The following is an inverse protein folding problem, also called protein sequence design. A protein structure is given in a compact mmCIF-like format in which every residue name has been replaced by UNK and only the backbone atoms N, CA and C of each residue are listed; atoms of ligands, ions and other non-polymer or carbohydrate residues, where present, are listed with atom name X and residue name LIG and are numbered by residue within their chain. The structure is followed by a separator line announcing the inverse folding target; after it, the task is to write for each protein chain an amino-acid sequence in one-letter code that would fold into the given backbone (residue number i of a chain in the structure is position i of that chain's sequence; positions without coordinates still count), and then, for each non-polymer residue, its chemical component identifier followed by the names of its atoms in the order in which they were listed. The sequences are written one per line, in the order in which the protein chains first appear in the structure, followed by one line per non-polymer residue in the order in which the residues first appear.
data_IF_819681360002
#
_entry.id   IF_819681360002
#
_cell.length_a   1.000
_cell.length_b   1.000
_cell.length_c   1.000
_cell.angle_alpha   90.00
_cell.angle_beta   90.00
_cell.angle_gamma   90.00
#
_symmetry.space_group_name_H-M   'P 1'
#
loop_
_entity.id
_entity.type
_entity.pdbx_description
1 polymer ?
#
# COMPACT_ATOMS: atom_id res chain seq x y z
N UNK A 1 -31.48 -2.70 32.51
CA UNK A 1 -31.56 -3.61 31.20
C UNK A 1 -31.64 -2.67 30.47
N UNK A 2 -30.90 -2.50 29.46
CA UNK A 2 -31.29 -1.68 28.09
C UNK A 2 -31.70 -2.34 26.86
N UNK A 3 -33.44 -1.95 26.92
CA UNK A 3 -33.75 -2.98 25.53
C UNK A 3 -32.77 -1.74 24.29
N UNK A 4 -32.20 -2.92 23.42
CA UNK A 4 -31.77 -2.65 22.08
C UNK A 4 -33.11 -2.70 21.73
N UNK A 5 -33.35 -1.57 20.60
CA UNK A 5 -34.22 -1.94 19.72
C UNK A 5 -34.20 -2.73 18.77
N UNK A 6 -35.65 -3.96 18.10
CA UNK A 6 -34.96 -4.70 17.01
C UNK A 6 -34.84 -4.49 15.90
N UNK A 7 -34.68 -3.58 15.34
CA UNK A 7 -34.34 -2.64 14.06
C UNK A 7 -32.93 -2.55 14.54
N UNK A 8 -32.20 -2.30 15.79
CA UNK A 8 -30.68 -2.19 15.95
C UNK A 8 -30.21 -3.68 16.02
N UNK A 9 -30.85 -4.68 16.54
CA UNK A 9 -30.64 -6.34 16.24
C UNK A 9 -30.83 -6.39 14.78
N UNK A 10 -31.71 -6.31 14.28
CA UNK A 10 -31.98 -6.90 12.84
C UNK A 10 -30.68 -6.49 11.82
N UNK A 11 -30.29 -4.86 11.70
CA UNK A 11 -30.00 -4.63 10.82
C UNK A 11 -27.97 -4.59 11.11
N UNK A 12 -27.94 -5.57 12.65
CA UNK A 12 -26.54 -6.01 13.00
C UNK A 12 -26.67 -7.23 12.11
N UNK A 13 -27.65 -7.82 12.28
CA UNK A 13 -27.47 -9.26 12.03
C UNK A 13 -27.66 -9.35 10.06
N UNK A 14 -27.95 -8.72 9.84
CA UNK A 14 -28.44 -8.07 8.05
C UNK A 14 -26.69 -7.86 7.50
N UNK A 15 -25.50 -7.34 8.48
CA UNK A 15 -24.78 -6.57 8.19
C UNK A 15 -23.79 -7.65 8.82
N UNK A 16 -23.13 -8.38 9.62
CA UNK A 16 -22.97 -9.66 9.79
C UNK A 16 -23.24 -10.67 8.32
N UNK A 17 -24.71 -11.03 8.55
CA UNK A 17 -24.59 -12.04 7.33
C UNK A 17 -24.36 -11.51 6.15
N UNK A 18 -24.03 -10.14 5.59
CA UNK A 18 -23.48 -9.74 4.17
C UNK A 18 -22.02 -10.00 4.63
N UNK A 19 -21.29 -9.78 5.62
CA UNK A 19 -20.13 -9.80 5.86
C UNK A 19 -19.66 -11.34 5.44
N UNK A 20 -20.08 -12.31 6.07
CA UNK A 20 -20.05 -13.70 6.03
C UNK A 20 -20.46 -14.05 4.53
N UNK A 21 -21.30 -13.52 4.16
CA UNK A 21 -21.52 -14.01 3.05
C UNK A 21 -20.86 -13.75 2.01
N UNK A 22 -19.78 -12.05 1.52
CA UNK A 22 -18.82 -11.61 1.02
C UNK A 22 -17.43 -12.30 1.75
N UNK A 23 -17.59 -12.41 2.62
CA UNK A 23 -15.95 -13.71 2.83
C UNK A 23 -15.88 -15.31 2.59
N UNK A 24 -17.38 -15.95 2.05
CA UNK A 24 -17.32 -16.79 1.73
C UNK A 24 -17.53 -16.85 -0.07
N UNK A 25 -17.55 -16.18 -0.74
CA UNK A 25 -17.49 -15.56 -2.16
C UNK A 25 -15.40 -15.77 -2.43
N UNK A 26 -15.27 -16.97 -3.19
CA UNK A 26 -14.20 -16.29 -3.74
C UNK A 26 -13.76 -15.33 -4.97
N UNK A 27 -12.67 -15.35 -5.16
CA UNK A 27 -12.12 -14.08 -6.11
C UNK A 27 -12.56 -14.37 -7.33
N UNK A 28 -12.47 -15.99 -7.56
CA UNK A 28 -13.31 -16.45 -8.80
C UNK A 28 -14.76 -16.45 -8.91
N UNK A 29 -15.29 -16.20 -7.66
CA UNK A 29 -17.02 -16.42 -8.04
C UNK A 29 -17.29 -14.70 -8.18
N UNK A 30 -16.87 -13.95 -7.29
CA UNK A 30 -17.13 -12.42 -7.72
C UNK A 30 -16.31 -11.98 -8.77
N UNK A 31 -15.75 -12.79 -10.07
CA UNK A 31 -15.33 -12.15 -11.40
C UNK A 31 -16.59 -12.72 -11.99
N UNK A 32 -16.94 -14.00 -11.47
CA UNK A 32 -18.03 -14.99 -12.43
C UNK A 32 -18.70 -13.55 -12.44
N UNK A 33 -19.44 -13.24 -11.32
CA UNK A 33 -20.90 -12.25 -10.90
C UNK A 33 -20.39 -11.09 -11.53
N UNK A 34 -19.22 -10.53 -11.94
CA UNK A 34 -18.82 -9.26 -12.26
C UNK A 34 -19.54 -9.33 -14.05
N UNK A 35 -18.58 -10.67 -14.37
CA UNK A 35 -19.01 -11.20 -15.87
C UNK A 35 -20.57 -10.90 -16.05
N UNK A 36 -21.26 -11.76 -15.22
CA UNK A 36 -22.43 -11.50 -15.66
C UNK A 36 -23.27 -10.34 -14.96
N UNK A 37 -23.26 -9.42 -14.52
CA UNK A 37 -23.75 -8.35 -14.34
C UNK A 37 -23.23 -7.71 -15.55
N UNK A 38 -22.25 -7.41 -16.05
CA UNK A 38 -21.66 -6.66 -16.66
C UNK A 38 -22.37 -6.92 -17.86
N UNK A 39 -22.75 -8.23 -18.42
CA UNK A 39 -22.89 -8.45 -19.93
C UNK A 39 -24.48 -8.22 -19.98
N UNK A 40 -25.17 -8.09 -18.93
CA UNK A 40 -26.54 -7.86 -18.72
C UNK A 40 -26.93 -6.18 -18.26
N UNK A 41 -26.50 -5.61 -17.99
CA UNK A 41 -26.65 -4.45 -17.42
C UNK A 41 -25.40 -3.28 -17.26
N UNK A 42 -24.15 -3.65 -18.07
CA UNK A 42 -23.40 -2.38 -18.03
C UNK A 42 -23.92 -2.08 -19.68
N UNK A 43 -24.33 -0.52 -19.40
CA UNK A 43 -24.59 0.54 -20.74
C UNK A 43 -23.77 1.52 -21.06
N UNK A 44 -23.28 1.81 -19.67
CA UNK A 44 -22.32 2.62 -19.40
C UNK A 44 -21.70 3.11 -18.57
N UNK A 45 -20.36 3.91 -17.93
CA UNK A 45 -19.77 4.04 -17.29
C UNK A 45 -20.66 4.68 -15.70
N UNK A 46 -22.09 4.77 -15.82
CA UNK A 46 -22.80 5.27 -14.53
C UNK A 46 -22.98 4.24 -13.95
N UNK A 47 -22.93 2.63 -14.74
CA UNK A 47 -23.18 1.55 -13.97
C UNK A 47 -22.57 0.74 -13.28
N UNK A 48 -20.53 1.27 -13.29
CA UNK A 48 -19.56 1.00 -12.24
C UNK A 48 -20.29 1.18 -10.80
N UNK A 49 -20.95 1.92 -10.67
CA UNK A 49 -21.20 2.56 -8.84
C UNK A 49 -22.36 1.18 -8.10
N UNK A 50 -23.59 1.30 -9.79
CA UNK A 50 -24.67 0.17 -9.13
C UNK A 50 -24.10 -1.14 -9.51
N UNK A 51 -23.34 -1.51 -10.20
CA UNK A 51 -22.42 -2.85 -10.80
C UNK A 51 -21.69 -3.08 -9.22
N UNK A 52 -20.86 -2.58 -8.64
CA UNK A 52 -20.17 -2.16 -7.50
C UNK A 52 -21.21 -2.64 -6.17
N UNK A 53 -22.02 -2.09 -5.90
CA UNK A 53 -22.92 -2.00 -5.07
C UNK A 53 -23.92 -3.44 -4.89
N UNK A 54 -24.58 -3.88 -5.92
CA UNK A 54 -25.08 -5.21 -6.43
C UNK A 54 -23.90 -6.60 -6.49
N UNK A 55 -22.55 -6.33 -6.60
CA UNK A 55 -22.11 -7.16 -6.39
C UNK A 55 -21.04 -7.54 -5.34
N UNK A 56 -21.02 -6.60 -4.94
CA UNK A 56 -20.60 -6.35 -3.16
C UNK A 56 -19.23 -6.18 -3.22
N UNK A 57 -18.42 -5.52 -4.55
CA UNK A 57 -17.03 -4.96 -4.82
C UNK A 57 -16.79 -3.50 -4.88
N UNK A 58 -15.29 -3.13 -4.41
CA UNK A 58 -15.50 -2.00 -4.96
C UNK A 58 -15.31 -1.30 -6.60
N UNK A 59 -16.10 -0.17 -6.59
CA UNK A 59 -15.80 0.37 -8.22
C UNK A 59 -14.67 0.53 -8.91
N UNK A 60 -13.20 0.31 -8.16
CA UNK A 60 -11.84 -0.07 -8.43
C UNK A 60 -11.94 -1.51 -9.29
N UNK A 61 -12.18 -2.70 -8.44
CA UNK A 61 -12.72 -3.89 -8.73
C UNK A 61 -13.43 -4.07 -10.15
N UNK A 62 -14.45 -3.10 -10.13
CA UNK A 62 -15.42 -3.71 -11.17
C UNK A 62 -14.83 -3.33 -12.40
N UNK A 63 -14.15 -1.81 -11.96
CA UNK A 63 -12.68 -1.40 -13.37
C UNK A 63 -12.02 -1.96 -13.60
N UNK A 64 -11.53 -2.29 -13.15
CA UNK A 64 -10.39 -3.49 -13.52
C UNK A 64 -10.37 -4.73 -14.02
N UNK A 65 -11.98 -5.25 -14.01
CA UNK A 65 -12.02 -6.20 -14.53
C UNK A 65 -12.82 -5.96 -15.79
N UNK A 66 -13.20 -4.79 -16.13
CA UNK A 66 -13.89 -4.01 -17.46
C UNK A 66 -12.33 -3.50 -18.14
N UNK A 67 -11.16 -3.11 -17.62
CA UNK A 67 -10.00 -3.26 -18.08
C UNK A 67 -9.73 -4.50 -18.78
N UNK A 68 -9.60 -5.70 -17.86
CA UNK A 68 -8.64 -6.97 -18.39
C UNK A 68 -9.42 -7.82 -19.44
N UNK A 69 -10.76 -7.55 -19.10
CA UNK A 69 -11.68 -8.24 -20.58
C UNK A 69 -12.12 -7.34 -21.87
N UNK A 70 -11.47 -5.71 -21.69
CA UNK A 70 -11.42 -5.22 -22.81
C UNK A 70 -12.72 -4.10 -23.63
N UNK A 71 -13.49 -4.57 -22.47
CA UNK A 71 -14.70 -3.85 -22.29
C UNK A 71 -15.21 -2.36 -22.87
N UNK A 72 -14.17 -1.89 -22.66
CA UNK A 72 -14.33 0.02 -22.26
C UNK A 72 -13.34 0.72 -23.27
N UNK A 73 -12.46 -0.28 -24.06
CA UNK A 73 -11.65 0.06 -25.19
C UNK A 73 -12.22 1.42 -26.28
N UNK A 74 -13.67 1.50 -26.20
CA UNK A 74 -14.12 2.53 -27.09
C UNK A 74 -14.43 3.55 -26.47
N UNK A 75 -15.04 3.67 -25.18
CA UNK A 75 -15.51 4.83 -24.31
C UNK A 75 -14.60 6.05 -23.82
N UNK A 76 -13.62 6.28 -24.88
CA UNK A 76 -12.27 7.77 -25.20
C UNK A 76 -13.26 8.54 -24.98
N UNK A 77 -13.93 8.98 -23.99
CA UNK A 77 -14.39 10.70 -23.68
C UNK A 77 -13.36 11.39 -21.72
N UNK A 78 -12.82 12.26 -22.34
CA UNK A 78 -12.19 12.94 -21.51
C UNK A 78 -12.18 12.83 -19.73
N UNK A 79 -13.24 12.20 -19.47
CA UNK A 79 -13.95 11.45 -18.39
C UNK A 79 -13.41 10.68 -17.82
N UNK A 80 -13.46 9.95 -19.13
CA UNK A 80 -12.85 8.16 -18.82
C UNK A 80 -11.29 8.03 -18.64
N UNK A 81 -10.77 9.06 -19.50
CA UNK A 81 -9.37 9.30 -19.01
C UNK A 81 -8.87 10.13 -17.68
N UNK A 82 -10.00 10.49 -16.63
CA UNK A 82 -9.41 11.28 -15.64
C UNK A 82 -9.94 10.17 -14.48
N UNK A 83 -11.12 9.45 -15.13
CA UNK A 83 -11.16 8.18 -13.80
C UNK A 83 -9.73 7.15 -13.92
N UNK A 84 -9.46 7.27 -15.45
CA UNK A 84 -8.14 6.12 -15.71
C UNK A 84 -7.04 6.48 -15.24
N UNK A 85 -6.79 8.04 -15.03
CA UNK A 85 -5.71 8.13 -14.15
C UNK A 85 -5.69 8.60 -12.60
N UNK A 86 -7.36 8.56 -12.09
CA UNK A 86 -7.44 9.21 -10.69
C UNK A 86 -7.09 7.42 -10.10
N UNK A 87 -7.91 6.57 -10.93
CA UNK A 87 -7.49 5.08 -10.24
C UNK A 87 -6.07 4.59 -9.98
N UNK A 88 -5.43 4.87 -11.18
CA UNK A 88 -4.15 4.23 -11.59
C UNK A 88 -2.99 5.14 -10.37
N UNK A 89 -3.52 6.14 -10.06
CA UNK A 89 -2.84 7.06 -9.21
C UNK A 89 -3.27 7.07 -7.56
N UNK A 90 -3.92 6.07 -7.27
CA UNK A 90 -4.53 5.52 -6.07
C UNK A 90 -5.18 6.69 -5.09
N UNK A 91 -5.97 7.21 -6.28
CA UNK A 91 -7.19 8.18 -5.86
C UNK A 91 -6.06 9.61 -5.32
N UNK A 92 -4.82 10.06 -6.31
CA UNK A 92 -4.46 10.94 -6.12
C UNK A 92 -4.69 12.00 -7.53
N UNK A 93 -4.89 13.27 -7.24
CA UNK A 93 -5.90 13.78 -7.83
C UNK A 93 -4.76 15.35 -8.41
N UNK A 94 -3.08 15.33 -7.90
CA UNK A 94 -2.33 16.21 -7.54
C UNK A 94 -1.78 15.21 -9.42
N UNK A 95 -1.42 13.91 -9.10
CA UNK A 95 -0.44 12.99 -10.22
C UNK A 95 -1.97 13.20 -11.32
N UNK A 96 -3.29 13.21 -11.45
CA UNK A 96 -4.03 13.33 -12.57
C UNK A 96 -4.12 14.65 -12.70
N UNK A 97 -3.77 15.61 -12.28
CA UNK A 97 -3.66 17.17 -12.63
C UNK A 97 -2.13 17.21 -13.70
N UNK A 98 -1.32 16.99 -12.79
CA UNK A 98 -0.06 16.93 -13.48
C UNK A 98 0.08 16.08 -14.75
N UNK A 99 -0.70 14.78 -15.40
CA UNK A 99 -0.89 14.04 -16.34
C UNK A 99 -1.70 14.36 -17.34
N UNK A 100 -2.78 15.55 -17.03
CA UNK A 100 -3.40 15.75 -17.81
C UNK A 100 -3.46 17.27 -18.17
N UNK A 101 -2.90 18.01 -17.41
CA UNK A 101 -2.77 19.47 -17.57
C UNK A 101 -3.93 19.95 -17.33
N UNK A 102 -4.96 19.84 -16.69
CA UNK A 102 -6.11 19.71 -15.98
C UNK A 102 -5.99 20.21 -14.31
N UNK A 103 -6.58 21.07 -13.94
CA UNK A 103 -6.45 21.56 -12.77
C UNK A 103 -7.12 20.50 -11.33
N UNK A 104 -7.10 20.43 -10.75
CA UNK A 104 -7.44 19.69 -9.95
C UNK A 104 -8.93 19.60 -9.04
N UNK A 105 -9.38 20.90 -9.26
CA UNK A 105 -10.74 21.47 -9.45
C UNK A 105 -11.44 21.09 -10.92
N UNK A 106 -11.26 21.05 -11.98
CA UNK A 106 -11.69 20.33 -13.14
C UNK A 106 -11.29 18.98 -12.86
N UNK A 107 -10.57 18.08 -12.43
CA UNK A 107 -10.77 16.82 -12.37
C UNK A 107 -11.87 16.39 -11.24
N UNK A 108 -12.09 17.29 -10.11
CA UNK A 108 -12.94 16.99 -9.07
C UNK A 108 -14.36 17.20 -9.59
N UNK A 109 -14.86 18.20 -10.79
CA UNK A 109 -16.34 18.29 -10.96
C UNK A 109 -16.46 17.11 -12.01
N UNK A 110 -15.33 16.07 -12.83
CA UNK A 110 -15.43 15.27 -13.47
C UNK A 110 -16.02 13.79 -12.41
N UNK A 111 -15.21 14.12 -11.14
CA UNK A 111 -15.52 12.81 -10.41
C UNK A 111 -16.70 12.77 -9.41
N UNK A 112 -16.95 14.16 -9.60
CA UNK A 112 -18.77 14.56 -8.97
C UNK A 112 -19.37 13.58 -10.01
N UNK A 113 -19.33 13.47 -11.27
CA UNK A 113 -20.28 12.74 -12.39
C UNK A 113 -20.23 10.88 -12.19
N UNK A 114 -19.35 10.56 -11.14
CA UNK A 114 -19.14 9.13 -11.00
C UNK A 114 -19.36 9.23 -9.56
N UNK A 115 -20.18 10.24 -8.97
CA UNK A 115 -20.38 9.99 -7.19
C UNK A 115 -19.04 9.84 -6.51
N UNK A 116 -17.68 10.57 -7.56
CA UNK A 116 -16.73 10.22 -5.85
C UNK A 116 -16.01 11.41 -5.61
N UNK A 117 -16.42 11.41 -4.35
CA UNK A 117 -15.40 12.86 -3.28
C UNK A 117 -14.18 12.63 -3.46
N UNK A 118 -13.18 13.21 -4.25
CA UNK A 118 -12.30 13.94 -3.70
C UNK A 118 -11.62 13.60 -2.02
N UNK A 119 -10.73 12.88 -2.10
CA UNK A 119 -10.05 13.46 -0.71
C UNK A 119 -9.42 14.81 -0.43
N UNK A 120 -10.04 16.12 -0.55
CA UNK A 120 -9.43 17.01 -0.02
C UNK A 120 -8.24 17.37 0.72
N UNK A 121 -8.37 16.64 2.06
CA UNK A 121 -7.24 16.42 2.77
C UNK A 121 -5.92 15.66 2.30
N UNK A 122 -5.83 14.78 1.43
CA UNK A 122 -4.75 13.93 0.63
C UNK A 122 -4.26 15.07 -0.35
N UNK A 123 -5.30 15.85 -0.94
CA UNK A 123 -4.63 16.74 -1.53
C UNK A 123 -4.01 18.31 -0.74
N UNK A 124 -4.42 18.22 0.76
CA UNK A 124 -3.79 19.36 1.33
C UNK A 124 -2.44 19.04 1.03
N UNK A 125 -2.56 17.62 1.94
CA UNK A 125 -1.14 17.36 2.64
C UNK A 125 0.33 16.67 1.25
N UNK A 126 -0.09 16.67 0.01
CA UNK A 126 0.46 15.89 -0.90
C UNK A 126 1.25 17.30 -1.38
N UNK A 127 0.71 18.61 -1.07
CA UNK A 127 1.53 19.96 -1.36
C UNK A 127 2.64 19.74 -0.35
N UNK A 128 2.43 19.30 0.86
CA UNK A 128 3.21 19.27 1.73
C UNK A 128 4.46 17.56 2.19
N UNK A 129 3.88 16.87 1.17
CA UNK A 129 4.81 15.58 1.45
C UNK A 129 5.49 15.30 0.03
N UNK A 130 5.87 16.12 -0.67
CA UNK A 130 6.24 15.75 -2.39
C UNK A 130 7.79 14.92 -2.26
N UNK A 131 8.50 15.26 -1.17
CA UNK A 131 10.08 14.77 -1.22
C UNK A 131 10.43 13.24 -0.41
N UNK A 132 9.18 12.83 0.45
CA UNK A 132 9.40 11.72 1.43
C UNK A 132 8.12 10.99 0.82
N UNK A 133 6.97 11.55 0.17
CA UNK A 133 6.10 10.44 -0.41
C UNK A 133 6.60 10.06 -1.54
N UNK A 134 7.41 10.94 -2.35
CA UNK A 134 8.55 9.81 -3.37
C UNK A 134 9.35 9.01 -3.61
N UNK A 135 10.33 9.19 -2.40
CA UNK A 135 11.01 8.38 -1.76
C UNK A 135 10.80 6.65 -0.96
N UNK A 136 10.01 6.66 -0.73
CA UNK A 136 8.74 5.90 -0.29
C UNK A 136 8.88 4.41 -1.51
N UNK A 137 7.91 5.58 -2.41
CA UNK A 137 7.15 4.75 -3.51
C UNK A 137 8.56 4.55 -4.80
N UNK A 138 9.84 4.68 -4.55
CA UNK A 138 10.92 4.29 -5.36
C UNK A 138 11.54 3.13 -4.66
N UNK A 139 11.67 3.03 -3.36
CA UNK A 139 12.23 1.96 -2.34
C UNK A 139 10.77 0.65 -2.25
N UNK A 140 9.61 0.64 -2.56
CA UNK A 140 8.47 0.26 -2.63
C UNK A 140 8.48 -0.39 -4.52
N UNK A 141 8.87 0.44 -5.36
CA UNK A 141 8.99 -0.06 -6.53
C UNK A 141 10.19 -0.96 -6.81
N UNK A 142 11.41 -0.74 -6.20
CA UNK A 142 12.77 -1.09 -6.34
C UNK A 142 12.01 -3.01 -5.96
N UNK A 143 11.89 -2.70 -4.53
CA UNK A 143 11.51 -4.01 -3.69
C UNK A 143 10.31 -4.95 -4.52
N UNK A 144 9.43 -4.07 -4.85
CA UNK A 144 8.12 -5.15 -6.01
C UNK A 144 8.76 -6.02 -7.31
N UNK A 145 9.87 -5.00 -7.58
CA UNK A 145 10.95 -5.43 -8.84
C UNK A 145 12.14 -6.52 -8.22
N UNK A 146 12.58 -6.96 -7.45
CA UNK A 146 13.21 -7.77 -6.50
C UNK A 146 12.29 -8.91 -6.20
N UNK A 147 11.18 -8.75 -5.54
CA UNK A 147 10.52 -9.90 -4.96
C UNK A 147 8.88 -9.59 -5.65
N UNK A 148 8.77 -10.22 -6.98
CA UNK A 148 7.69 -9.68 -7.93
C UNK A 148 6.10 -10.21 -7.45
N UNK A 149 6.50 -11.56 -6.79
CA UNK A 149 5.41 -12.23 -6.09
C UNK A 149 4.51 -11.26 -4.77
N UNK A 150 5.22 -10.14 -4.46
CA UNK A 150 4.87 -9.44 -2.94
C UNK A 150 3.81 -9.03 -3.36
N UNK A 151 2.40 -9.12 -2.65
CA UNK A 151 1.18 -8.48 -2.75
C UNK A 151 1.22 -7.10 -2.36
N UNK A 152 1.02 -5.96 -2.78
CA UNK A 152 0.81 -4.81 -2.50
C UNK A 152 -0.42 -4.30 -1.79
N UNK A 153 -0.16 -4.01 -0.24
CA UNK A 153 -0.97 -4.37 0.80
C UNK A 153 -1.70 -3.04 0.42
N UNK A 154 -1.51 -2.19 -0.13
CA UNK A 154 -2.68 -0.95 -0.66
C UNK A 154 -3.82 -1.13 -1.82
N UNK A 155 -2.82 -1.96 -2.42
CA UNK A 155 -3.79 -2.63 -3.48
C UNK A 155 -4.73 -3.77 -3.49
N UNK A 156 -4.27 -4.52 -2.36
CA UNK A 156 -5.00 -5.75 -2.01
C UNK A 156 -6.41 -5.50 -0.94
N UNK A 157 -5.41 -4.75 0.00
CA UNK A 157 -6.21 -4.10 1.62
C UNK A 157 -6.83 -3.37 1.16
N UNK A 158 -8.05 -3.16 0.79
CA UNK A 158 -8.86 -1.77 0.59
C UNK A 158 -9.24 -0.79 1.48
N UNK A 159 -8.76 -1.20 2.20
CA UNK A 159 -8.55 -0.13 4.07
C UNK A 159 -7.32 0.39 4.67
N UNK A 160 -7.27 1.79 3.66
CA UNK A 160 -5.86 2.24 4.17
C UNK A 160 -4.66 2.00 5.27
N UNK A 161 -4.31 0.59 4.24
CA UNK A 161 -3.29 -0.18 6.20
C UNK A 161 -2.01 0.86 5.82
N UNK A 162 -1.74 1.17 7.04
CA UNK A 162 -0.77 1.82 7.31
C UNK A 162 0.28 1.88 8.66
N UNK A 163 0.52 -0.03 8.26
CA UNK A 163 0.87 -0.91 8.84
C UNK A 163 2.44 -1.42 8.41
N UNK A 164 2.20 -1.93 6.91
CA UNK A 164 2.92 -2.16 6.48
C UNK A 164 2.59 -1.72 4.63
N UNK A 165 3.98 -2.44 4.01
CA UNK A 165 3.56 -1.87 2.39
C UNK A 165 3.42 -3.28 1.76
N UNK A 166 3.71 -4.55 1.87
CA UNK A 166 3.65 -5.48 1.40
C UNK A 166 3.06 -6.97 2.19
N UNK A 167 2.79 -7.87 1.28
CA UNK A 167 2.44 -9.16 2.04
C UNK A 167 3.10 -10.50 1.46
N UNK A 168 4.11 -11.25 1.63
CA UNK A 168 4.96 -12.57 0.84
C UNK A 168 4.32 -13.64 1.51
N UNK A 169 3.55 -14.76 0.64
CA UNK A 169 3.01 -15.98 0.80
C UNK A 169 4.51 -16.58 1.40
N UNK A 170 4.76 -17.26 2.22
CA UNK A 170 5.85 -17.92 2.72
C UNK A 170 5.68 -19.63 2.47
N UNK A 171 6.11 -20.35 1.36
CA UNK A 171 5.67 -21.91 1.01
C UNK A 171 5.86 -22.58 1.87
N UNK A 172 7.34 -21.97 2.67
CA UNK A 172 7.87 -23.57 3.74
C UNK A 172 7.05 -23.19 5.06
N UNK A 173 6.19 -21.99 5.25
CA UNK A 173 5.44 -22.15 6.57
C UNK A 173 3.97 -21.94 6.39
N UNK A 174 3.38 -22.12 5.26
CA UNK A 174 2.34 -21.85 5.10
C UNK A 174 1.90 -20.76 5.28
N UNK A 175 2.37 -19.63 5.64
CA UNK A 175 1.91 -18.53 6.37
C UNK A 175 2.50 -17.05 5.23
N UNK A 176 1.53 -15.87 5.34
CA UNK A 176 1.39 -14.57 5.00
C UNK A 176 2.46 -13.85 6.00
N UNK A 177 3.44 -13.35 5.50
CA UNK A 177 4.31 -12.07 6.32
C UNK A 177 4.19 -11.28 5.41
N UNK A 178 4.31 -10.18 6.79
CA UNK A 178 4.14 -8.50 6.38
C UNK A 178 5.45 -7.88 5.90
N UNK A 179 5.75 -7.29 5.33
CA UNK A 179 6.67 -6.50 5.19
C UNK A 179 6.62 -5.01 4.75
N UNK A 180 7.30 -4.25 5.64
CA UNK A 180 7.60 -2.32 5.79
C UNK A 180 9.00 -2.21 5.01
N UNK A 181 8.69 -1.84 3.80
CA UNK A 181 9.80 -1.33 2.91
C UNK A 181 10.37 0.22 3.69
N UNK A 182 11.97 0.56 3.55
CA UNK A 182 11.50 1.55 3.90
C UNK A 182 13.00 2.02 3.31
N UNK A 183 13.64 3.45 2.98
CA UNK A 183 14.52 3.92 2.23
C UNK A 183 15.44 5.17 2.98
N UNK A 184 16.46 4.72 3.62
CA UNK A 184 16.90 5.88 4.25
C UNK A 184 18.41 6.29 3.44
N UNK A 185 18.26 7.48 3.58
CA UNK A 185 20.02 8.05 3.47
C UNK A 185 20.68 8.38 4.61
N UNK A 186 21.70 8.26 4.48
CA UNK A 186 23.08 8.60 5.46
C UNK A 186 22.77 9.51 5.98
N UNK A 187 23.05 9.94 7.25
CA UNK A 187 22.95 11.06 8.39
C UNK A 187 23.71 11.25 9.22
N UNK A 188 24.00 12.79 8.92
CA UNK A 188 25.00 12.93 10.34
C UNK A 188 23.95 13.08 11.85
N UNK A 189 24.23 12.24 12.71
CA UNK A 189 23.72 12.47 13.93
C UNK A 189 24.80 12.60 15.08
N UNK A 190 24.08 13.14 16.62
CA UNK A 190 24.70 13.05 17.73
C UNK A 190 24.87 11.34 18.40
N UNK A 191 25.86 10.36 17.56
CA UNK A 191 26.53 9.30 17.89
C UNK A 191 27.19 9.09 16.56
N UNK A 192 27.42 9.35 15.83
CA UNK A 192 28.02 9.68 14.54
C UNK A 192 27.41 9.30 13.43
N UNK A 193 28.14 9.04 12.02
CA UNK A 193 27.17 8.89 10.43
C UNK A 193 26.70 7.76 10.59
N UNK A 194 25.31 7.54 10.06
CA UNK A 194 24.64 6.56 10.48
C UNK A 194 23.57 6.38 9.78
N UNK A 195 21.87 5.74 9.53
CA UNK A 195 20.77 6.21 9.03
C UNK A 195 19.79 5.63 10.62
N UNK A 196 19.00 6.60 10.56
CA UNK A 196 18.01 6.69 11.62
C UNK A 196 16.44 6.24 11.16
N UNK A 197 16.24 4.67 11.67
CA UNK A 197 15.35 4.11 11.58
C UNK A 197 13.93 4.21 12.90
N UNK A 198 12.42 3.85 12.14
CA UNK A 198 11.40 4.32 13.32
C UNK A 198 10.53 3.59 12.88
N UNK A 199 10.45 2.84 14.26
CA UNK A 199 9.25 1.89 14.41
C UNK A 199 8.60 1.55 15.41
N UNK A 200 7.14 0.92 14.98
CA UNK A 200 5.87 1.36 15.85
C UNK A 200 6.50 0.60 17.81
N UNK A 201 5.52 1.27 18.71
CA UNK A 201 6.67 0.96 20.01
C UNK A 201 5.70 -0.18 20.10
N UNK A 202 4.83 -0.84 19.96
CA UNK A 202 4.10 -1.73 20.35
C UNK A 202 3.81 -2.87 18.98
N UNK A 203 4.21 -4.33 19.50
CA UNK A 203 4.26 -5.49 18.94
C UNK A 203 3.56 -5.70 17.87
N UNK A 204 2.31 -5.53 18.24
CA UNK A 204 1.16 -5.93 16.89
C UNK A 204 0.71 -4.67 16.22
N UNK A 205 1.54 -3.69 15.64
CA UNK A 205 1.74 -2.93 14.98
C UNK A 205 2.92 -3.02 14.47
N UNK A 206 3.80 -4.18 14.24
CA UNK A 206 5.66 -3.79 13.57
C UNK A 206 5.14 -5.16 12.80
N UNK A 207 5.51 -4.81 11.06
CA UNK A 207 5.41 -5.91 10.41
C UNK A 207 6.20 -6.90 10.67
N UNK A 208 5.98 -8.13 9.87
CA UNK A 208 7.04 -9.65 10.36
C UNK A 208 8.46 -8.91 10.10
N UNK A 209 8.51 -8.20 8.44
CA UNK A 209 10.34 -7.97 8.38
C UNK A 209 10.25 -6.47 7.95
N UNK A 210 11.35 -5.83 8.59
CA UNK A 210 11.72 -4.76 7.61
C UNK A 210 12.47 -4.52 6.89
N UNK A 211 12.30 -3.56 5.29
CA UNK A 211 13.49 -3.85 4.13
C UNK A 211 14.05 -2.49 4.43
N UNK A 212 15.40 -2.63 4.55
CA UNK A 212 15.84 -1.32 4.92
C UNK A 212 16.66 -1.02 4.13
N UNK A 213 16.81 -0.27 2.91
CA UNK A 213 17.73 0.29 1.90
C UNK A 213 18.37 1.41 2.17
N UNK A 214 19.63 0.96 2.65
CA UNK A 214 20.74 1.80 3.30
C UNK A 214 21.68 2.71 2.13
N UNK A 215 21.33 3.76 1.71
CA UNK A 215 21.97 4.35 0.90
C UNK A 215 23.09 5.48 1.35
N UNK A 216 24.23 5.35 0.80
CA UNK A 216 25.52 6.01 1.14
C UNK A 216 25.65 7.55 0.66
N UNK A 217 24.99 7.47 -0.58
CA UNK A 217 24.69 9.00 -1.36
C UNK A 217 23.39 9.61 -0.72
N UNK A 218 23.47 11.01 -0.16
CA UNK A 218 22.31 11.44 -0.34
C UNK A 218 21.30 12.22 -1.12
N UNK A 219 22.14 12.46 -2.16
CA UNK A 219 21.81 12.97 -3.75
C UNK A 219 21.78 11.63 -4.66
N UNK A 220 22.61 10.35 -4.49
CA UNK A 220 22.36 9.48 -5.69
C UNK A 220 21.53 8.51 -4.95
N UNK A 221 21.81 8.16 -3.93
CA UNK A 221 20.40 7.27 -3.12
C UNK A 221 20.44 6.10 -3.75
N UNK A 222 19.19 5.48 -4.16
CA UNK A 222 18.87 3.94 -5.11
C UNK A 222 19.66 3.51 -6.56
N UNK A 223 19.93 5.05 -6.78
CA UNK A 223 20.78 5.09 -7.87
C UNK A 223 22.29 5.33 -7.81
N UNK A 224 22.60 5.14 -6.80
CA UNK A 224 24.35 4.87 -5.94
C UNK A 224 24.74 3.86 -5.23
N UNK A 225 25.52 3.76 -4.36
CA UNK A 225 25.82 2.58 -3.76
C UNK A 225 24.97 2.64 -2.39
N UNK A 226 24.07 1.36 -2.45
CA UNK A 226 23.03 1.48 -1.18
C UNK A 226 23.73 -0.13 -0.26
N UNK A 227 23.14 -0.44 0.61
CA UNK A 227 23.01 -1.89 1.21
C UNK A 227 22.02 -2.42 1.59
N UNK A 228 21.37 -3.14 1.50
CA UNK A 228 19.81 -4.18 2.03
C UNK A 228 19.77 -4.99 3.27
N UNK A 229 18.84 -4.74 3.89
CA UNK A 229 18.84 -5.02 5.61
C UNK A 229 17.59 -5.20 5.71
N UNK A 230 17.35 -7.00 6.54
CA UNK A 230 16.19 -7.42 6.10
C UNK A 230 15.99 -7.58 7.75
N UNK A 231 15.33 -6.67 8.51
CA UNK A 231 15.16 -6.93 9.67
C UNK A 231 13.81 -7.78 10.77
N UNK A 232 13.52 -8.60 10.96
CA UNK A 232 12.88 -9.28 11.79
C UNK A 232 12.60 -8.65 12.71
N UNK A 233 11.11 -8.32 12.85
CA UNK A 233 10.48 -7.22 13.97
C UNK A 233 10.70 -8.12 15.32
N UNK A 234 11.46 -8.93 15.65
CA UNK A 234 12.11 -9.51 17.24
C UNK A 234 13.12 -9.35 17.00
N UNK A 235 14.41 -8.49 16.48
CA UNK A 235 15.62 -8.54 17.08
C UNK A 235 15.45 -6.58 17.04
N UNK A 236 14.05 -6.18 16.58
CA UNK A 236 14.22 -4.66 17.14
C UNK A 236 14.13 -4.02 18.73
N UNK A 237 14.95 -3.26 19.06
CA UNK A 237 14.75 -2.92 20.48
C UNK A 237 13.51 -2.87 21.19
N UNK A 238 13.38 -3.52 22.39
CA UNK A 238 12.27 -3.03 23.45
C UNK A 238 12.06 -1.92 23.76
N UNK A 239 13.58 -1.39 24.98
CA UNK A 239 13.94 -0.51 25.74
C UNK A 239 14.17 1.27 25.07
N UNK A 240 14.09 1.43 23.70
CA UNK A 240 13.91 2.44 23.00
C UNK A 240 13.31 3.54 23.42
N UNK A 241 13.85 4.74 23.67
CA UNK A 241 12.73 6.23 23.84
C UNK A 241 11.95 5.81 23.27
N UNK A 242 10.54 6.33 23.52
CA UNK A 242 9.59 5.94 22.79
C UNK A 242 9.45 7.84 22.48
N UNK A 243 8.90 8.06 20.63
CA UNK A 243 8.85 9.68 20.31
C UNK A 243 7.25 9.97 21.20
N UNK A 244 6.91 11.45 20.99
CA UNK A 244 5.67 11.85 21.34
C UNK A 244 4.75 11.05 20.18
N UNK A 245 4.75 10.19 19.03
CA UNK A 245 4.19 10.00 17.98
C UNK A 245 4.04 8.32 18.30
N UNK A 246 4.11 8.04 19.69
CA UNK A 246 4.27 6.45 19.25
C UNK A 246 5.62 5.85 18.98
N UNK A 247 6.17 6.23 18.25
CA UNK A 247 7.51 5.41 17.86
C UNK A 247 8.95 5.39 18.52
N UNK A 248 9.13 4.30 18.46
CA UNK A 248 11.00 3.86 18.53
C UNK A 248 12.09 4.12 17.78
N UNK A 249 13.14 4.66 18.17
CA UNK A 249 13.99 5.51 17.08
C UNK A 249 15.04 4.31 17.10
N UNK A 250 15.48 3.96 16.18
CA UNK A 250 17.13 3.37 16.33
C UNK A 250 18.13 3.89 15.70
N UNK A 251 19.49 4.20 15.54
CA UNK A 251 20.79 4.28 15.66
C UNK A 251 21.46 3.21 14.72
N UNK A 252 20.89 2.99 13.24
CA UNK A 252 22.37 2.49 12.89
C UNK A 252 23.43 2.69 11.94
N UNK A 253 24.78 2.83 12.74
CA UNK A 253 25.97 3.16 12.45
C UNK A 253 26.43 3.02 10.88
N UNK A 254 27.41 3.39 10.54
CA UNK A 254 28.10 3.23 9.53
C UNK A 254 29.31 2.83 9.97
N UNK A 255 29.96 3.32 10.89
CA UNK A 255 31.36 2.94 11.81
C UNK A 255 31.19 1.47 12.01
N UNK A 256 32.02 0.25 11.72
CA UNK A 256 32.39 -0.67 11.78
C UNK A 256 33.00 -0.99 13.20
N UNK A 257 33.20 -0.16 13.61
CA UNK A 257 33.70 -0.56 15.23
C UNK A 257 32.52 -0.54 15.85
N UNK A 258 31.38 0.15 15.93
CA UNK A 258 29.74 0.44 16.59
C UNK A 258 29.11 -0.85 17.26
N UNK A 259 28.64 -1.45 17.98
CA UNK A 259 28.03 -2.09 18.20
C UNK A 259 26.48 -2.51 17.27
N UNK A 260 25.77 -1.29 17.06
CA UNK A 260 24.66 -1.40 16.27
C UNK A 260 25.34 -1.70 14.13
N UNK A 261 26.38 -0.99 14.10
CA UNK A 261 26.81 -1.73 12.73
C UNK A 261 27.11 -3.24 12.81
N UNK A 262 27.71 -3.88 13.79
CA UNK A 262 27.95 -5.30 14.06
C UNK A 262 26.65 -5.78 14.39
N UNK A 263 25.70 -5.30 14.80
CA UNK A 263 24.43 -6.23 15.30
C UNK A 263 23.80 -6.63 13.80
N UNK A 264 23.36 -4.90 13.33
CA UNK A 264 22.10 -5.40 12.35
C UNK A 264 22.90 -5.66 10.83
N UNK A 265 24.05 -5.23 10.75
CA UNK A 265 24.88 -5.51 9.28
C UNK A 265 24.89 -7.50 8.89
N UNK A 266 24.70 -8.10 10.16
CA UNK A 266 24.61 -9.60 10.09
C UNK A 266 23.43 -9.87 9.21
N UNK A 267 22.61 -9.21 9.20
CA UNK A 267 20.90 -8.91 8.55
C UNK A 267 20.72 -8.61 6.81
N UNK A 268 21.83 -8.16 6.49
CA UNK A 268 22.27 -7.83 5.56
C UNK A 268 22.09 -9.07 4.15
N UNK A 269 21.43 -8.77 2.96
CA UNK A 269 21.22 -9.61 1.85
C UNK A 269 21.53 -8.81 0.78
N UNK A 270 22.14 -9.34 -0.07
CA UNK A 270 22.22 -8.59 -1.85
C UNK A 270 20.62 -8.77 -2.30
N UNK A 271 20.62 -7.70 -2.78
CA UNK A 271 19.46 -7.39 -3.63
C UNK A 271 18.88 -8.01 -4.47
N UNK A 272 19.89 -9.01 -5.09
CA UNK A 272 19.19 -10.08 -5.69
C UNK A 272 18.64 -11.57 -5.18
N UNK A 273 18.96 -11.24 -3.57
CA UNK A 273 19.04 -12.83 -3.25
C UNK A 273 16.97 -12.73 -2.16
N UNK A 274 16.84 -11.47 -2.23
CA UNK A 274 15.33 -11.23 -2.00
C UNK A 274 14.49 -12.04 -1.93
N UNK A 275 13.90 -11.87 -3.37
CA UNK A 275 13.30 -13.29 -3.99
C UNK A 275 13.04 -14.52 -2.94
N UNK A 276 14.81 -15.32 -3.23
CA UNK A 276 14.73 -16.81 -2.02
C UNK A 276 14.41 -16.32 -1.27
N UNK A 277 14.84 -15.26 -0.23
CA UNK A 277 14.39 -15.65 0.99
C UNK A 277 13.28 -15.43 1.80
N UNK A 278 12.30 -14.33 1.00
CA UNK A 278 10.69 -14.34 1.40
C UNK A 278 9.84 -15.21 0.46
N UNK A 279 10.16 -16.27 -0.63
CA UNK A 279 9.48 -17.17 -1.24
C UNK A 279 10.10 -18.38 -1.10
N UNK A 280 11.51 -18.21 -1.03
CA UNK A 280 12.21 -19.59 -1.84
C UNK A 280 12.58 -20.04 -2.71
N UNK A 281 12.08 -19.81 -3.65
CA UNK A 281 12.43 -19.71 -5.17
C UNK A 281 13.95 -18.86 -5.53
N UNK A 282 14.85 -19.97 -5.83
CA UNK A 282 16.10 -19.80 -6.67
C UNK A 282 16.04 -18.93 -8.09
#
# INVERSE_FOLDING_TARGET
MREQSIGQVLSRQDNEAKKIFNNLITPHEKDLMLAEWIDKHFTSVKDLSVCAKDCGVSQAKVWHFLNEKDLIKGLNNTEFLILNLFLKYSYSLDKAADETGLSVLAISKILEKFNIEPNWKKVRESRYSRIGSQKGMEAEALFKKLVPDALDANEEIKEGNSKFDFIVFDEYTGREKTIDVKEFAIQDSVGGKGWVFRFPEKMDDRADYYVLFLCFDKEKRLEGEYRVLVLPKGILPENEKVSRTGQKRLLISNDPSKQSYKMYFKFEISPENLVWFFTGEM
#
